data_IF_506694605436
#
_entry.id   IF_506694605436
#
_cell.length_a   1.000
_cell.length_b   1.000
_cell.length_c   1.000
_cell.angle_alpha   90.00
_cell.angle_beta   90.00
_cell.angle_gamma   90.00
#
_symmetry.space_group_name_H-M   'P 1'
#
loop_
_entity.id
_entity.type
_entity.pdbx_description
1 polymer ?
#
# COMPACT_ATOMS: atom_id res chain seq x y z
N UNK A 1 22.60 -22.15 -11.39
CA UNK A 1 23.62 -21.23 -10.49
C UNK A 1 22.81 -20.09 -11.34
N UNK A 2 22.62 -18.85 -10.23
CA UNK A 2 22.30 -17.52 -10.83
C UNK A 2 23.14 -16.64 -11.36
N UNK A 3 22.98 -15.46 -12.40
CA UNK A 3 24.08 -14.95 -12.58
C UNK A 3 23.12 -13.37 -12.29
N UNK A 4 24.34 -12.68 -11.10
CA UNK A 4 23.84 -11.48 -11.10
C UNK A 4 24.34 -10.39 -11.95
N UNK A 5 22.77 -9.61 -12.44
CA UNK A 5 22.94 -8.80 -13.91
C UNK A 5 23.03 -7.34 -13.35
N UNK A 6 23.00 -7.14 -11.96
CA UNK A 6 23.72 -5.55 -11.76
C UNK A 6 23.31 -5.74 -10.93
N UNK A 7 24.68 -4.75 -9.83
CA UNK A 7 24.75 -3.95 -8.96
C UNK A 7 24.41 -2.43 -8.33
N UNK A 8 23.73 -2.06 -6.81
CA UNK A 8 23.44 -1.49 -6.54
C UNK A 8 22.19 -0.57 -6.95
N UNK A 9 21.27 -1.09 -7.86
CA UNK A 9 20.48 -1.03 -8.46
C UNK A 9 19.59 -0.09 -7.68
N UNK A 10 19.09 -0.39 -6.48
CA UNK A 10 18.16 0.15 -5.38
C UNK A 10 19.08 0.82 -3.94
N UNK A 11 18.98 2.07 -3.40
CA UNK A 11 19.23 2.68 -2.30
C UNK A 11 18.48 2.33 -1.11
N UNK A 12 18.53 1.27 -0.48
CA UNK A 12 18.05 1.31 0.83
C UNK A 12 17.48 2.35 1.76
N UNK A 13 16.50 2.71 1.94
CA UNK A 13 16.28 3.58 3.16
C UNK A 13 16.29 2.98 4.36
N UNK A 14 16.50 3.56 5.62
CA UNK A 14 16.83 3.26 7.12
C UNK A 14 15.40 3.17 7.41
N UNK A 15 14.72 1.97 7.90
CA UNK A 15 13.49 1.75 8.39
C UNK A 15 11.95 1.51 7.52
N UNK A 16 12.76 1.19 6.50
CA UNK A 16 11.63 0.91 5.06
C UNK A 16 12.41 -1.13 5.32
N UNK A 17 11.17 -1.52 5.12
CA UNK A 17 11.45 -2.73 3.90
C UNK A 17 10.87 -3.06 2.57
N UNK A 18 12.15 -3.95 1.69
CA UNK A 18 12.04 -3.74 0.66
C UNK A 18 11.86 -5.35 0.47
N UNK A 19 11.18 -5.33 -0.81
CA UNK A 19 10.36 -6.82 -1.04
C UNK A 19 10.05 -6.83 -2.51
N UNK A 20 10.68 -8.20 -3.08
CA UNK A 20 9.83 -8.46 -4.81
C UNK A 20 8.87 -8.85 -4.81
N UNK A 21 7.77 -8.06 -5.65
CA UNK A 21 6.64 -8.54 -5.69
C UNK A 21 6.56 -9.83 -6.95
N UNK A 22 5.27 -10.91 -6.70
CA UNK A 22 5.28 -11.63 -8.04
C UNK A 22 5.06 -11.27 -9.52
N UNK A 23 5.42 -9.72 -9.78
CA UNK A 23 5.44 -9.46 -11.26
C UNK A 23 7.46 -9.17 -11.30
N UNK A 24 7.96 -9.34 -10.18
CA UNK A 24 9.42 -8.94 -10.41
C UNK A 24 10.30 -7.52 -10.05
N UNK A 25 8.57 -6.21 -8.88
CA UNK A 25 9.29 -5.48 -8.78
C UNK A 25 10.14 -5.05 -7.45
N UNK A 26 10.86 -4.03 -7.33
CA UNK A 26 10.98 -4.07 -5.89
C UNK A 26 9.69 -3.05 -5.39
N UNK A 27 9.50 -3.73 -4.04
CA UNK A 27 8.64 -2.57 -3.75
C UNK A 27 8.96 -2.14 -2.21
N UNK A 28 8.79 -0.33 -1.98
CA UNK A 28 8.88 -0.17 -0.42
C UNK A 28 7.72 -0.06 0.64
N UNK A 29 7.99 -0.51 2.00
CA UNK A 29 6.73 -0.53 2.95
C UNK A 29 7.73 0.87 4.23
N UNK A 30 6.84 1.28 4.78
CA UNK A 30 7.12 1.67 6.04
C UNK A 30 7.28 0.66 7.15
N UNK A 31 8.55 0.50 8.27
CA UNK A 31 8.16 -0.60 9.07
C UNK A 31 7.48 0.04 10.43
N UNK A 32 6.61 -0.39 11.04
CA UNK A 32 6.22 -0.37 12.10
C UNK A 32 6.79 -0.76 13.04
N UNK A 33 8.24 -0.06 12.80
CA UNK A 33 9.21 -0.32 14.55
C UNK A 33 7.98 -0.09 15.68
N UNK A 34 8.19 -1.06 16.63
CA UNK A 34 7.35 -1.62 17.77
C UNK A 34 7.78 -0.13 18.75
N UNK A 35 7.57 1.03 19.28
CA UNK A 35 8.03 2.27 19.74
C UNK A 35 6.56 2.98 20.07
N UNK A 36 6.39 2.91 21.49
CA UNK A 36 5.02 3.53 21.71
C UNK A 36 3.94 3.35 21.00
N UNK A 37 2.60 2.60 21.88
CA UNK A 37 1.05 2.69 21.12
C UNK A 37 1.04 4.33 20.38
N UNK A 38 1.41 4.61 19.42
CA UNK A 38 0.62 5.70 18.73
C UNK A 38 -1.20 5.21 18.36
N UNK A 39 -1.90 5.63 19.29
CA UNK A 39 -3.14 5.42 18.58
C UNK A 39 -3.38 5.79 17.35
N UNK A 40 -3.42 4.90 16.49
CA UNK A 40 -3.15 5.13 14.90
C UNK A 40 -5.18 6.30 14.76
N UNK A 41 -4.70 7.65 14.74
CA UNK A 41 -5.39 7.62 13.98
C UNK A 41 -5.22 7.30 12.47
N UNK A 42 -6.22 6.57 12.12
CA UNK A 42 -6.88 6.27 11.41
C UNK A 42 -6.84 6.94 9.87
N UNK A 43 -5.98 7.26 9.35
CA UNK A 43 -6.38 8.02 7.73
C UNK A 43 -7.81 7.65 7.64
N UNK A 44 -8.47 9.02 7.43
CA UNK A 44 -9.79 9.06 7.14
C UNK A 44 -9.61 8.55 5.56
N UNK A 45 -9.65 7.19 5.16
CA UNK A 45 -9.50 7.30 3.68
C UNK A 45 -11.23 7.90 3.37
N UNK A 46 -11.25 8.88 2.81
CA UNK A 46 -12.31 9.54 2.12
C UNK A 46 -13.00 8.41 1.68
N UNK A 47 -13.92 7.86 2.09
CA UNK A 47 -15.16 6.69 1.39
C UNK A 47 -15.73 7.57 0.40
N UNK A 48 -15.10 7.47 -1.02
CA UNK A 48 -15.97 8.46 -2.16
C UNK A 48 -16.95 7.76 -2.16
N UNK A 49 -17.99 8.66 -1.82
CA UNK A 49 -19.62 7.90 -1.98
C UNK A 49 -19.74 7.09 -2.99
N UNK A 50 -20.15 6.23 -3.18
CA UNK A 50 -20.51 5.33 -4.41
C UNK A 50 -22.16 5.50 -4.43
N UNK A 51 -22.12 6.88 -5.36
CA UNK A 51 -23.77 7.24 -5.73
C UNK A 51 -24.20 6.18 -6.02
N UNK A 52 -25.11 5.81 -5.64
CA UNK A 52 -26.49 5.14 -5.38
C UNK A 52 -27.30 5.51 -6.41
N UNK A 53 -27.29 4.91 -7.74
CA UNK A 53 -28.62 5.11 -8.62
C UNK A 53 -29.99 5.09 -8.14
N UNK A 54 -30.56 6.42 -8.07
CA UNK A 54 -31.76 5.75 -7.61
C UNK A 54 -32.66 5.22 -8.68
N UNK A 55 -33.46 3.87 -8.43
CA UNK A 55 -34.48 3.20 -9.29
C UNK A 55 -35.87 4.05 -8.97
N UNK A 56 -36.05 4.51 -10.47
CA UNK A 56 -37.88 5.01 -10.32
C UNK A 56 -38.40 3.83 -9.52
N UNK A 57 -38.91 4.26 -8.15
CA UNK A 57 -40.39 3.81 -7.76
C UNK A 57 -41.25 4.28 -9.07
N UNK A 58 -41.64 3.13 -9.55
CA UNK A 58 -42.24 2.60 -10.32
C UNK A 58 -43.87 2.58 -9.81
N UNK A 59 -44.56 3.59 -9.67
CA UNK A 59 -46.00 3.74 -8.86
C UNK A 59 -47.56 3.70 -9.97
N UNK A 60 -48.17 3.11 -9.61
CA UNK A 60 -49.68 2.38 -10.44
C UNK A 60 -49.35 1.19 -10.47
#
# INVERSE_FOLDING_TARGET
MGKIIAKGVVERKSGYLYYVDGKGNVCEAKMARGGKKKKTAKKKVAKKPAKKKPAKKKKR
#
